data_IF_183133050483
#
_entry.id   IF_183133050483
#
_cell.length_a   1.000
_cell.length_b   1.000
_cell.length_c   1.000
_cell.angle_alpha   90.00
_cell.angle_beta   90.00
_cell.angle_gamma   90.00
#
_symmetry.space_group_name_H-M   'P 1'
#
loop_
_entity.id
_entity.type
_entity.pdbx_description
1 polymer ?
#
# COMPACT_ATOMS: atom_id res chain seq x y z
N UNK A 1 -15.57 14.96 22.20
CA UNK A 1 -16.05 14.12 22.47
C UNK A 1 -14.76 13.63 23.30
N UNK A 2 -15.31 13.28 24.47
CA UNK A 2 -13.31 13.58 25.97
C UNK A 2 -13.48 12.29 25.51
N UNK A 3 -12.51 11.26 24.71
CA UNK A 3 -11.82 10.36 25.29
C UNK A 3 -11.22 10.23 26.50
N UNK A 4 -11.96 9.24 27.30
CA UNK A 4 -11.68 8.79 28.88
C UNK A 4 -10.28 8.03 29.22
N UNK A 5 -9.05 8.75 29.52
CA UNK A 5 -7.78 8.19 29.80
C UNK A 5 -8.20 6.84 31.17
N UNK A 6 -9.15 6.17 30.81
CA UNK A 6 -9.22 5.05 32.24
C UNK A 6 -7.95 4.44 32.18
N UNK A 7 -7.39 4.25 33.07
CA UNK A 7 -6.15 2.98 33.10
C UNK A 7 -6.70 1.67 33.33
N UNK A 8 -6.33 1.09 32.06
CA UNK A 8 -6.94 -0.16 31.75
C UNK A 8 -5.54 -1.66 32.03
N UNK A 9 -6.19 -2.41 32.38
CA UNK A 9 -4.98 -3.42 32.37
C UNK A 9 -4.79 -4.44 31.19
N UNK A 10 -3.68 -4.79 30.85
CA UNK A 10 -3.09 -5.54 29.95
C UNK A 10 -2.50 -6.31 30.22
N UNK A 11 -1.93 -7.62 29.30
CA UNK A 11 -0.83 -8.72 29.79
C UNK A 11 0.40 -8.13 28.52
N UNK A 12 1.81 -8.15 29.46
CA UNK A 12 2.78 -7.99 28.73
C UNK A 12 3.59 -9.10 28.89
N UNK A 13 4.31 -10.21 28.06
CA UNK A 13 5.15 -11.47 28.51
C UNK A 13 4.94 -11.98 30.09
N UNK A 14 3.72 -12.29 29.58
CA UNK A 14 3.00 -12.99 31.24
C UNK A 14 2.56 -12.36 31.88
N UNK A 15 3.03 -11.09 32.29
CA UNK A 15 2.47 -10.03 33.45
C UNK A 15 1.10 -9.34 33.04
N UNK A 16 0.99 -9.45 34.51
CA UNK A 16 -0.35 -7.77 34.15
C UNK A 16 -0.24 -6.26 34.78
N UNK A 17 0.26 -5.51 33.29
CA UNK A 17 0.53 -4.50 33.38
C UNK A 17 -0.32 -3.27 33.44
N UNK A 18 -0.65 -2.35 34.56
CA UNK A 18 -1.58 -1.10 34.38
C UNK A 18 -0.84 -0.40 33.03
N UNK A 19 -2.24 -0.09 32.51
CA UNK A 19 -1.75 1.48 31.22
C UNK A 19 -2.70 1.90 30.91
N UNK A 20 -2.24 3.29 30.77
CA UNK A 20 -3.21 4.20 30.01
C UNK A 20 -3.79 4.51 28.63
N UNK A 21 -4.28 3.59 27.54
CA UNK A 21 -4.13 4.10 26.15
C UNK A 21 -4.13 5.33 25.76
N UNK A 22 -3.51 5.77 25.77
CA UNK A 22 -3.29 7.53 24.98
C UNK A 22 -2.73 7.21 23.21
N UNK A 23 -3.63 8.33 22.91
CA UNK A 23 -2.91 8.43 21.61
C UNK A 23 -1.74 9.18 21.06
N UNK A 24 -1.22 9.09 20.66
CA UNK A 24 0.37 9.05 20.15
C UNK A 24 0.65 10.24 20.21
N UNK A 25 -0.18 11.26 20.14
CA UNK A 25 -0.04 12.72 20.20
C UNK A 25 0.04 13.46 21.84
N UNK A 26 -0.72 12.56 22.66
CA UNK A 26 -0.93 12.80 23.97
C UNK A 26 0.38 12.31 24.86
N UNK A 27 1.15 11.28 24.26
CA UNK A 27 2.61 10.86 25.32
C UNK A 27 3.52 12.15 25.81
N UNK A 28 3.82 12.31 26.73
CA UNK A 28 4.74 12.94 27.52
C UNK A 28 5.95 12.75 26.98
N UNK A 29 6.08 11.57 26.72
CA UNK A 29 7.56 10.51 26.77
C UNK A 29 8.09 11.26 24.87
N UNK A 30 9.23 11.59 25.02
CA UNK A 30 9.58 12.23 24.13
C UNK A 30 10.27 11.68 22.62
N UNK A 31 9.90 11.58 21.61
CA UNK A 31 10.12 11.00 20.36
C UNK A 31 11.62 10.35 19.99
N UNK A 32 11.84 9.22 20.49
CA UNK A 32 13.26 8.42 20.76
C UNK A 32 13.53 8.56 19.73
N UNK A 33 13.28 8.35 18.22
CA UNK A 33 13.73 8.34 17.04
C UNK A 33 12.57 8.20 16.12
N UNK A 34 12.70 9.12 14.85
CA UNK A 34 12.02 8.83 13.84
C UNK A 34 12.53 8.18 12.34
N UNK A 35 11.99 7.14 11.42
CA UNK A 35 12.40 6.50 10.75
C UNK A 35 11.30 6.97 9.53
N UNK A 36 12.55 6.98 8.07
CA UNK A 36 11.96 7.67 7.37
C UNK A 36 12.19 6.35 6.39
N UNK A 37 11.68 6.01 5.19
CA UNK A 37 11.28 5.07 4.59
C UNK A 37 11.23 5.19 3.16
N UNK A 38 11.65 4.88 2.42
CA UNK A 38 11.62 5.32 1.05
C UNK A 38 11.61 4.43 -0.16
N UNK A 39 10.29 3.72 -0.57
CA UNK A 39 10.15 2.27 -1.27
C UNK A 39 9.69 2.98 -2.78
N UNK A 40 11.01 2.43 -3.79
CA UNK A 40 11.22 3.07 -4.94
C UNK A 40 9.80 2.35 -5.64
N UNK A 41 8.76 2.54 -6.35
CA UNK A 41 7.64 1.56 -6.87
C UNK A 41 7.74 2.20 -8.41
N UNK A 42 7.84 1.20 -9.13
CA UNK A 42 7.33 1.29 -10.43
C UNK A 42 5.72 1.24 -11.19
N UNK A 43 4.95 1.78 -12.17
CA UNK A 43 3.64 1.56 -12.51
C UNK A 43 3.12 0.11 -12.40
N UNK A 44 4.26 -0.78 -12.96
CA UNK A 44 3.50 -2.04 -12.85
C UNK A 44 3.92 -2.69 -11.72
N UNK A 45 4.64 -2.44 -10.89
CA UNK A 45 4.92 -2.44 -8.93
C UNK A 45 3.13 -1.98 -8.49
N UNK A 46 2.75 -0.59 -8.74
CA UNK A 46 1.39 -0.47 -8.38
C UNK A 46 0.18 -1.42 -8.50
N UNK A 47 0.51 -1.71 -9.99
CA UNK A 47 -0.90 -2.37 -10.90
C UNK A 47 -0.96 -3.77 -10.13
N UNK A 48 0.10 -4.37 -10.20
CA UNK A 48 0.76 -5.79 -9.10
C UNK A 48 0.35 -5.74 -7.81
N UNK A 49 0.52 -4.67 -7.03
CA UNK A 49 -0.28 -4.16 -5.70
C UNK A 49 -1.88 -4.25 -5.90
N UNK A 50 -1.98 -3.05 -7.20
CA UNK A 50 -3.64 -2.94 -6.89
C UNK A 50 -4.67 -4.18 -7.19
N UNK A 51 -4.20 -5.13 -8.25
CA UNK A 51 -4.27 -6.64 -8.75
C UNK A 51 -4.46 -7.42 -7.50
N UNK A 52 -3.32 -7.42 -6.44
CA UNK A 52 -3.64 -8.00 -4.72
C UNK A 52 -4.69 -7.61 -3.98
N UNK A 53 -4.87 -6.08 -3.96
CA UNK A 53 -5.98 -5.55 -3.23
C UNK A 53 -7.29 -5.77 -3.88
N UNK A 54 -7.61 -6.04 -4.92
CA UNK A 54 -9.03 -6.23 -5.53
C UNK A 54 -9.04 -7.59 -6.61
N UNK A 55 -8.21 -8.53 -5.08
CA UNK A 55 -8.55 -9.42 -5.86
C UNK A 55 -9.59 -10.68 -5.19
N UNK A 56 -10.71 -11.40 -5.79
CA UNK A 56 -11.99 -11.88 -5.67
C UNK A 56 -13.04 -10.51 -5.61
N UNK A 57 -12.68 -9.50 -6.40
CA UNK A 57 -13.80 -8.58 -6.41
C UNK A 57 -14.33 -8.67 -7.53
N UNK A 58 -15.79 -8.33 -6.99
CA UNK A 58 -16.34 -8.29 -8.65
C UNK A 58 -16.38 -6.49 -9.27
N UNK A 59 -17.15 -6.91 -10.88
CA UNK A 59 -16.70 -5.22 -11.30
C UNK A 59 -16.86 -4.46 -10.61
N UNK A 60 -18.05 -4.00 -10.21
CA UNK A 60 -18.91 -3.07 -9.99
C UNK A 60 -18.27 -2.94 -8.42
N UNK A 61 -17.46 -3.67 -7.57
CA UNK A 61 -16.49 -3.16 -6.15
C UNK A 61 -15.19 -2.20 -6.75
N UNK A 62 -14.57 -3.35 -7.91
CA UNK A 62 -13.60 -2.74 -8.88
C UNK A 62 -13.40 -1.25 -8.61
N UNK A 63 -14.65 -1.07 -9.41
CA UNK A 63 -15.31 0.42 -10.55
C UNK A 63 -15.37 1.70 -9.28
N UNK A 64 -16.02 1.11 -8.13
CA UNK A 64 -16.37 2.21 -7.21
C UNK A 64 -15.08 2.02 -6.28
N UNK A 65 -14.10 1.55 -5.93
CA UNK A 65 -12.70 1.24 -5.22
C UNK A 65 -11.64 2.27 -6.04
N UNK A 66 -11.78 2.02 -7.22
CA UNK A 66 -11.05 2.81 -8.49
C UNK A 66 -11.17 4.27 -8.84
N UNK A 67 -12.44 4.86 -8.58
CA UNK A 67 -13.12 5.35 -7.90
C UNK A 67 -12.20 7.11 -7.19
N UNK A 68 -11.92 6.55 -6.26
CA UNK A 68 -11.33 7.56 -5.15
C UNK A 68 -9.61 7.78 -5.07
N UNK A 69 -9.43 8.04 -6.21
CA UNK A 69 -7.92 8.76 -5.90
C UNK A 69 -6.91 8.73 -4.31
N UNK A 70 -7.86 9.51 -3.91
CA UNK A 70 -6.78 8.93 -2.35
C UNK A 70 -6.91 8.28 -1.84
N UNK A 71 -8.46 7.17 -1.87
CA UNK A 71 -7.89 6.14 -1.34
C UNK A 71 -7.08 4.91 -1.64
N UNK A 72 -7.01 4.66 -3.27
CA UNK A 72 -6.07 4.07 -3.82
C UNK A 72 -5.15 4.68 -3.30
N UNK A 73 -4.23 5.67 -3.32
CA UNK A 73 -3.16 6.01 -3.06
C UNK A 73 -2.48 5.77 -1.50
N UNK A 74 -4.06 5.47 -0.60
CA UNK A 74 -3.37 5.12 0.59
C UNK A 74 -2.98 3.70 1.31
N UNK A 75 -4.50 2.90 0.45
CA UNK A 75 -4.19 1.64 0.08
C UNK A 75 -2.76 1.05 -0.60
N UNK A 76 -2.61 1.60 -1.59
CA UNK A 76 -1.79 1.16 -2.25
C UNK A 76 -0.13 1.26 -1.61
N UNK A 77 0.06 2.90 -1.01
CA UNK A 77 1.33 2.36 0.15
C UNK A 77 1.38 1.66 1.34
N UNK A 78 0.01 1.13 2.04
CA UNK A 78 0.30 0.26 3.22
C UNK A 78 0.30 -0.89 2.49
N UNK A 79 -0.48 -1.38 1.55
CA UNK A 79 -0.25 -3.21 0.89
C UNK A 79 0.89 -3.34 0.24
N UNK A 80 1.79 -2.43 -0.31
CA UNK A 80 3.29 -2.05 -0.79
C UNK A 80 4.02 -2.14 0.61
N UNK A 81 3.85 -1.57 1.55
CA UNK A 81 4.68 -1.73 2.69
C UNK A 81 4.57 -3.09 3.27
N UNK A 82 3.54 -3.45 3.09
CA UNK A 82 3.18 -5.16 4.07
C UNK A 82 3.71 -5.93 3.55
N UNK A 83 3.87 -6.20 1.72
CA UNK A 83 3.59 -6.71 0.89
C UNK A 83 5.51 -7.54 0.75
N UNK A 84 6.43 -6.10 0.90
CA UNK A 84 7.74 -6.13 0.77
C UNK A 84 8.29 -6.39 -0.98
N UNK A 85 8.98 -6.31 -1.52
CA UNK A 85 9.58 -5.99 -2.73
C UNK A 85 9.58 -7.54 -3.63
N UNK A 86 9.80 -8.76 -2.67
CA UNK A 86 9.54 -9.88 -2.79
C UNK A 86 8.11 -10.47 -3.38
N UNK A 87 7.45 -10.28 -2.59
CA UNK A 87 5.80 -10.52 -2.91
C UNK A 87 4.96 -10.13 -3.93
N UNK A 88 5.79 -8.08 -4.18
CA UNK A 88 5.52 -7.58 -5.52
C UNK A 88 6.11 -7.97 -6.76
N UNK A 89 6.84 -8.09 -6.79
CA UNK A 89 7.37 -9.01 -8.12
C UNK A 89 7.25 -10.54 -8.18
N UNK A 90 6.66 -11.16 -7.55
CA UNK A 90 5.91 -12.31 -7.63
C UNK A 90 4.25 -12.25 -8.04
N UNK A 91 3.86 -11.20 -7.59
CA UNK A 91 2.69 -10.74 -8.28
C UNK A 91 2.79 -10.15 -9.78
N UNK A 92 3.52 -9.36 -9.42
CA UNK A 92 4.33 -9.02 -11.51
C UNK A 92 4.13 -10.04 -12.35
N UNK A 93 4.54 -11.37 -11.69
CA UNK A 93 5.51 -11.98 -12.74
C UNK A 93 3.99 -13.10 -13.04
N UNK A 94 3.23 -13.06 -12.25
CA UNK A 94 1.21 -13.67 -12.35
C UNK A 94 0.31 -12.61 -13.24
N UNK A 95 0.80 -10.96 -13.61
CA UNK A 95 0.17 -10.49 -14.18
C UNK A 95 0.66 -10.79 -15.95
N UNK A 96 1.96 -11.30 -16.01
CA UNK A 96 1.93 -11.92 -17.20
C UNK A 96 1.26 -13.24 -18.01
N UNK A 97 0.55 -13.93 -16.38
CA UNK A 97 0.16 -15.32 -17.40
C UNK A 97 -1.03 -14.89 -17.27
N UNK A 98 -1.73 -14.09 -17.15
CA UNK A 98 -3.37 -13.23 -16.93
C UNK A 98 -3.98 -13.54 -18.85
N UNK A 99 -4.53 -14.41 -18.72
CA UNK A 99 -5.28 -14.52 -20.07
C UNK A 99 -6.29 -13.58 -20.93
N UNK A 100 -6.04 -13.28 -22.11
CA UNK A 100 -6.85 -12.34 -22.59
C UNK A 100 -8.35 -12.88 -22.53
N UNK A 101 -9.07 -11.17 -22.38
CA UNK A 101 -10.33 -11.81 -22.67
C UNK A 101 -11.50 -12.48 -21.28
N UNK A 102 -10.11 -12.38 -20.38
CA UNK A 102 -11.05 -12.99 -18.78
C UNK A 102 -11.16 -11.62 -18.42
N UNK A 103 -12.05 -12.08 -16.88
CA UNK A 103 -12.40 -11.02 -16.23
C UNK A 103 -11.15 -10.20 -15.42
N UNK A 104 -10.21 -10.74 -15.25
CA UNK A 104 -8.73 -10.63 -14.77
C UNK A 104 -7.96 -9.62 -15.84
N UNK A 105 -8.08 -10.44 -17.12
CA UNK A 105 -7.93 -9.42 -18.15
C UNK A 105 -8.17 -7.71 -18.14
N UNK A 106 -9.99 -7.89 -18.30
CA UNK A 106 -10.31 -6.54 -17.84
C UNK A 106 -10.07 -5.75 -16.51
N UNK A 107 -9.63 -6.33 -15.47
CA UNK A 107 -9.56 -5.71 -14.28
C UNK A 107 -8.37 -4.69 -14.54
N UNK A 108 -6.95 -6.04 -15.07
CA UNK A 108 -5.39 -5.09 -15.59
C UNK A 108 -5.46 -4.18 -16.29
N UNK A 109 -6.72 -3.89 -17.09
CA UNK A 109 -7.04 -2.91 -17.75
C UNK A 109 -7.42 -1.62 -17.08
N UNK A 110 -8.46 -1.95 -16.07
CA UNK A 110 -9.01 -0.53 -15.04
C UNK A 110 -7.94 -0.40 -14.46
N UNK A 111 -7.12 -1.33 -13.19
CA UNK A 111 -6.20 -1.18 -12.62
C UNK A 111 -4.84 -0.05 -12.91
N UNK A 112 -4.75 -0.90 -14.40
CA UNK A 112 -3.30 0.32 -15.09
C UNK A 112 -3.83 1.51 -15.27
N UNK A 113 -4.87 1.92 -16.09
CA UNK A 113 -5.52 3.25 -16.27
C UNK A 113 -5.51 3.87 -15.19
N UNK A 114 -6.20 3.35 -13.90
CA UNK A 114 -5.91 4.21 -12.36
C UNK A 114 -4.72 4.32 -12.34
N UNK A 115 -3.97 3.35 -12.19
CA UNK A 115 -2.64 3.72 -11.73
C UNK A 115 -1.26 4.47 -12.07
N UNK A 116 -1.40 4.73 -13.88
CA UNK A 116 -1.48 5.88 -14.38
C UNK A 116 -1.48 6.88 -14.09
N UNK A 117 -3.12 7.13 -13.94
CA UNK A 117 -3.78 8.16 -13.75
C UNK A 117 -3.48 8.71 -12.38
N UNK A 118 -3.65 8.24 -11.42
CA UNK A 118 -2.97 8.44 -9.88
C UNK A 118 -1.42 8.84 -9.74
N UNK A 119 -0.50 8.34 -10.16
CA UNK A 119 0.37 8.70 -9.54
C UNK A 119 1.76 8.59 -10.41
N UNK A 120 1.14 9.37 -11.92
CA UNK A 120 1.57 9.80 -13.32
C UNK A 120 0.92 10.87 -13.35
N UNK A 121 0.53 11.64 -13.05
CA UNK A 121 -0.85 12.95 -13.78
C UNK A 121 0.37 13.72 -14.09
N UNK A 122 -0.10 14.03 -15.29
CA UNK A 122 0.48 15.08 -16.50
C UNK A 122 2.23 14.54 -16.73
N UNK A 123 2.55 12.91 -16.49
CA UNK A 123 4.07 12.51 -17.38
C UNK A 123 3.82 12.19 -18.58
N UNK A 124 4.31 12.35 -19.62
CA UNK A 124 3.99 11.49 -20.80
C UNK A 124 5.16 10.61 -20.55
N UNK A 125 6.18 9.92 -20.38
CA UNK A 125 6.62 9.46 -20.01
C UNK A 125 7.33 9.04 -18.41
N UNK A 126 7.11 7.64 -17.84
CA UNK A 126 7.69 7.69 -16.36
C UNK A 126 9.11 7.93 -16.64
N UNK A 127 9.81 8.14 -15.85
CA UNK A 127 11.24 8.13 -15.85
C UNK A 127 12.20 6.67 -15.46
N UNK A 128 12.70 6.37 -16.30
CA UNK A 128 13.19 4.90 -15.83
C UNK A 128 13.86 4.95 -14.60
N UNK A 129 13.78 3.83 -13.97
CA UNK A 129 14.83 3.31 -12.59
C UNK A 129 15.81 3.98 -13.05
N UNK A 130 16.34 4.48 -12.32
CA UNK A 130 18.25 4.70 -12.45
C UNK A 130 18.53 3.45 -12.09
N UNK A 131 19.56 3.13 -13.16
CA UNK A 131 20.26 1.99 -12.61
C UNK A 131 21.10 2.22 -12.00
N UNK A 132 21.46 1.47 -10.63
CA UNK A 132 22.31 1.70 -9.78
C UNK A 132 23.71 0.56 -10.14
N UNK A 133 24.28 1.77 -11.23
CA UNK A 133 25.41 0.86 -12.00
C UNK A 133 26.08 0.56 -10.73
N UNK A 134 26.80 -0.32 -10.48
CA UNK A 134 28.57 -0.67 -9.59
C UNK A 134 29.10 0.20 -9.72
N UNK A 135 29.35 1.25 -8.90
CA UNK A 135 30.82 2.05 -8.76
C UNK A 135 31.93 0.87 -8.63
N UNK A 136 32.79 0.62 -9.41
CA UNK A 136 33.73 -0.14 -9.74
C UNK A 136 34.75 0.42 -8.80
#
# INVERSE_FOLDING_TARGET
MRITTAPTVGKVNGKHVKFTPVHREDNPSRVAATMTVALPLSIEDIAAVLMYITNGCSRAEVTDWLADPGEVRRLVMETAWALGGSAINDERLGLAEIESGTWDSERLDMVWTCSVQVFTPGTKVPAPRRSLERVA
#
